data_IF_506167279788
#
_entry.id   IF_506167279788
#
_cell.length_a   1.000
_cell.length_b   1.000
_cell.length_c   1.000
_cell.angle_alpha   90.00
_cell.angle_beta   90.00
_cell.angle_gamma   90.00
#
_symmetry.space_group_name_H-M   'P 1'
#
loop_
_entity.id
_entity.type
_entity.pdbx_description
1 polymer ?
#
# COMPACT_ATOMS: atom_id res chain seq x y z
N UNK A 1 -10.98 14.63 42.33
CA UNK A 1 -9.31 14.08 42.63
C UNK A 1 -8.65 15.41 40.87
N UNK A 2 -7.81 15.97 41.09
CA UNK A 2 -7.25 17.05 39.95
C UNK A 2 -6.31 16.04 39.34
N UNK A 3 -5.81 15.47 38.25
CA UNK A 3 -5.04 14.65 37.36
C UNK A 3 -4.06 15.62 37.49
N UNK A 4 -2.74 15.34 38.07
CA UNK A 4 -1.66 16.05 37.89
C UNK A 4 -0.78 15.30 36.28
N UNK A 5 -0.97 15.25 35.44
CA UNK A 5 -0.18 14.68 34.32
C UNK A 5 1.41 15.78 34.55
N UNK A 6 2.18 15.14 34.90
CA UNK A 6 3.81 15.67 34.68
C UNK A 6 3.79 16.06 33.88
N UNK A 7 4.59 17.17 33.40
CA UNK A 7 5.26 17.33 32.03
C UNK A 7 5.84 16.52 31.30
N UNK A 8 7.04 15.64 32.45
CA UNK A 8 7.48 14.82 31.54
C UNK A 8 6.86 13.53 30.54
N UNK A 9 5.31 13.12 31.08
CA UNK A 9 4.43 12.46 30.85
C UNK A 9 3.82 12.69 29.44
N UNK A 10 3.80 13.70 29.11
CA UNK A 10 2.96 14.30 28.32
C UNK A 10 4.12 14.87 26.96
N UNK A 11 5.38 14.94 27.45
CA UNK A 11 6.77 15.03 26.29
C UNK A 11 6.72 13.13 26.10
N UNK A 12 7.18 12.27 26.59
CA UNK A 12 6.98 10.88 26.44
C UNK A 12 5.74 10.58 25.22
N UNK A 13 4.28 11.38 25.86
CA UNK A 13 3.48 10.75 24.94
C UNK A 13 3.45 11.25 23.99
N UNK A 14 3.79 12.48 23.29
CA UNK A 14 4.39 13.29 22.24
C UNK A 14 5.23 12.84 21.43
N UNK A 15 6.12 11.94 21.80
CA UNK A 15 7.53 11.37 21.29
C UNK A 15 7.26 9.91 20.50
N UNK A 16 6.22 9.65 21.42
CA UNK A 16 5.29 8.36 20.58
C UNK A 16 4.49 8.29 19.35
N UNK A 17 3.80 9.53 19.98
CA UNK A 17 3.21 10.30 19.02
C UNK A 17 3.57 10.24 17.61
N UNK A 18 4.79 11.14 17.62
CA UNK A 18 5.45 11.85 16.63
C UNK A 18 6.36 10.44 15.71
N UNK A 19 6.76 9.45 16.62
CA UNK A 19 7.49 8.66 16.10
C UNK A 19 6.16 7.46 15.28
N UNK A 20 5.10 7.00 15.79
CA UNK A 20 4.06 6.56 14.89
C UNK A 20 3.23 7.08 14.23
N UNK A 21 3.47 8.61 13.90
CA UNK A 21 3.08 9.54 13.03
C UNK A 21 3.93 9.18 11.98
N UNK A 22 5.40 9.20 11.90
CA UNK A 22 6.77 9.34 11.20
C UNK A 22 6.62 7.45 10.46
N UNK A 23 6.32 6.90 11.20
CA UNK A 23 6.15 5.39 10.64
C UNK A 23 5.18 5.11 9.62
N UNK A 24 4.19 5.68 9.74
CA UNK A 24 2.18 5.60 8.95
C UNK A 24 3.06 6.89 7.32
N UNK A 25 3.83 7.80 7.62
CA UNK A 25 4.13 8.89 5.92
C UNK A 25 5.40 7.32 5.70
N UNK A 26 6.21 6.90 6.74
CA UNK A 26 7.15 5.88 5.53
C UNK A 26 6.30 5.00 5.68
N UNK A 27 5.44 4.60 5.75
CA UNK A 27 4.65 3.06 5.28
C UNK A 27 3.89 3.91 3.89
N UNK A 28 3.65 5.18 3.69
CA UNK A 28 2.77 5.57 2.61
C UNK A 28 3.79 5.97 1.46
N UNK A 29 4.90 6.29 1.93
CA UNK A 29 6.24 6.44 1.08
C UNK A 29 6.66 5.42 -0.07
N UNK A 30 6.65 4.20 1.29
CA UNK A 30 6.84 2.94 0.28
C UNK A 30 6.14 2.00 -0.45
N UNK A 31 4.16 2.27 -0.22
CA UNK A 31 3.37 1.83 -0.81
C UNK A 31 3.30 2.72 -2.04
N UNK A 32 3.93 4.13 -2.08
CA UNK A 32 3.58 5.15 -3.43
C UNK A 32 4.84 4.31 -4.05
N UNK A 33 5.88 4.27 -3.98
CA UNK A 33 7.11 4.24 -4.87
C UNK A 33 7.03 2.92 -5.03
N UNK A 34 6.20 1.94 -4.50
CA UNK A 34 6.08 0.66 -4.93
C UNK A 34 5.10 0.56 -6.79
N UNK A 35 4.19 1.21 -6.25
CA UNK A 35 3.29 2.02 -7.22
C UNK A 35 3.86 2.31 -8.27
N UNK A 36 5.26 3.15 -8.32
CA UNK A 36 5.64 4.46 -9.11
C UNK A 36 6.83 3.81 -10.12
N UNK A 37 7.36 2.26 -9.04
CA UNK A 37 8.52 1.20 -9.05
C UNK A 37 8.05 0.55 -10.72
N UNK A 38 6.48 0.29 -10.60
CA UNK A 38 6.31 -0.66 -11.19
C UNK A 38 5.45 -1.76 -11.43
N UNK A 39 6.70 -2.05 -10.32
CA UNK A 39 6.33 -4.03 -9.55
C UNK A 39 4.91 -4.19 -8.93
N UNK A 40 4.14 -3.40 -8.95
CA UNK A 40 2.88 -3.29 -8.41
C UNK A 40 2.23 -2.64 -9.54
N UNK A 41 1.25 -4.20 -10.44
CA UNK A 41 0.20 -2.99 -10.80
C UNK A 41 -0.99 -2.87 -10.45
N UNK A 42 -2.02 -2.01 -10.31
CA UNK A 42 -3.09 -1.81 -10.18
C UNK A 42 -4.49 -2.65 -11.09
N UNK A 43 -4.96 -3.65 -10.54
CA UNK A 43 -5.90 -4.00 -11.42
C UNK A 43 -7.32 -3.15 -11.38
N UNK A 44 -7.35 -2.33 -12.57
CA UNK A 44 -8.52 -1.40 -12.63
C UNK A 44 -9.46 -2.51 -13.56
N UNK A 45 -10.22 -2.80 -12.59
CA UNK A 45 -11.51 -3.62 -13.25
C UNK A 45 -12.27 -2.82 -14.29
N UNK A 46 -12.37 -2.39 -15.08
CA UNK A 46 -12.62 -1.62 -16.33
C UNK A 46 -13.47 -1.48 -16.75
N UNK A 47 -14.27 -2.67 -16.13
CA UNK A 47 -15.74 -3.68 -16.58
C UNK A 47 -16.80 -3.77 -15.25
N UNK A 48 -16.19 -3.36 -14.30
CA UNK A 48 -17.52 -3.16 -13.15
C UNK A 48 -17.38 -1.27 -12.86
N UNK A 49 -18.35 -0.53 -13.14
CA UNK A 49 -18.12 0.60 -13.31
C UNK A 49 -18.51 0.92 -11.60
N UNK A 50 -18.93 0.18 -10.84
CA UNK A 50 -19.21 0.33 -9.78
C UNK A 50 -17.67 -0.74 -8.54
N UNK A 51 -16.69 -0.59 -8.98
CA UNK A 51 -15.62 -0.73 -8.02
C UNK A 51 -15.92 -0.33 -6.58
N UNK A 52 -16.19 -0.65 -5.62
CA UNK A 52 -16.55 0.05 -4.73
C UNK A 52 -15.15 0.55 -4.07
N UNK A 53 -15.04 2.20 -3.86
CA UNK A 53 -14.29 2.58 -3.08
C UNK A 53 -13.55 1.81 -1.64
N UNK A 54 -12.85 1.23 -1.86
CA UNK A 54 -12.14 0.61 -0.67
C UNK A 54 -11.20 1.48 -0.05
N UNK A 55 -11.96 1.27 1.03
CA UNK A 55 -11.27 2.20 2.22
C UNK A 55 -10.04 2.20 2.66
N UNK A 56 -8.59 2.81 2.66
CA UNK A 56 -7.71 2.26 3.12
C UNK A 56 -7.16 2.30 4.79
N UNK A 57 -6.83 1.27 4.91
CA UNK A 57 -6.78 0.67 6.31
C UNK A 57 -6.55 1.53 7.12
N UNK A 58 -7.52 2.23 8.47
CA UNK A 58 -6.73 2.84 9.52
C UNK A 58 -6.78 4.23 9.42
N UNK A 59 -5.26 4.41 9.58
CA UNK A 59 -4.85 6.03 9.06
C UNK A 59 -4.94 6.46 8.09
N UNK A 60 -4.90 5.42 7.38
CA UNK A 60 -4.04 5.75 6.06
C UNK A 60 -5.36 6.87 5.38
N UNK A 61 -6.39 5.77 5.27
CA UNK A 61 -7.75 6.56 5.06
C UNK A 61 -7.86 8.03 5.93
N UNK A 62 -7.52 8.32 7.28
CA UNK A 62 -7.35 9.35 7.64
C UNK A 62 -6.62 10.80 6.89
N UNK A 63 -5.35 10.38 6.14
CA UNK A 63 -4.57 10.44 5.53
C UNK A 63 -5.33 10.98 3.82
N UNK A 64 -6.18 10.16 3.78
CA UNK A 64 -6.75 10.44 2.37
C UNK A 64 -6.23 9.83 1.03
N UNK A 65 -5.66 8.57 1.50
CA UNK A 65 -4.99 7.40 0.62
C UNK A 65 -5.80 7.01 0.45
N UNK A 66 -5.84 6.27 -1.39
CA UNK A 66 -7.00 5.36 -1.56
C UNK A 66 -6.28 3.62 -1.08
N UNK A 67 -7.58 2.61 -0.92
CA UNK A 67 -7.47 1.87 -0.12
C UNK A 67 -7.36 1.09 -2.08
N UNK A 68 -7.33 -0.26 -1.62
CA UNK A 68 -6.23 -0.79 -3.37
C UNK A 68 -7.51 -2.61 -2.65
N UNK A 69 -8.33 -2.81 -3.89
CA UNK A 69 -9.23 -4.02 -3.59
C UNK A 69 -8.03 -5.18 -4.13
N UNK A 70 -7.81 -5.06 -4.89
CA UNK A 70 -6.72 -6.26 -5.93
C UNK A 70 -5.81 -5.71 -6.63
N UNK A 71 -4.52 -6.05 -6.90
CA UNK A 71 -3.23 -5.47 -7.34
C UNK A 71 -2.51 -7.15 -7.52
N UNK A 72 -1.89 -6.85 -8.96
CA UNK A 72 -0.65 -7.56 -9.58
C UNK A 72 0.25 -7.50 -9.15
N UNK A 73 1.48 -8.47 -8.55
CA UNK A 73 2.74 -7.95 -8.18
C UNK A 73 3.17 -8.94 -9.11
N UNK A 74 4.68 -7.82 -9.85
CA UNK A 74 4.93 -8.83 -10.57
C UNK A 74 6.36 -9.33 -10.34
N UNK A 75 6.72 -10.81 -10.09
CA UNK A 75 7.64 -11.03 -9.92
C UNK A 75 8.49 -12.09 -11.05
N UNK A 76 9.73 -11.73 -10.62
CA UNK A 76 10.53 -12.20 -11.36
C UNK A 76 11.15 -13.99 -11.54
N UNK A 77 10.58 -14.47 -10.42
CA UNK A 77 10.52 -15.89 -10.00
C UNK A 77 9.15 -15.77 -9.18
N UNK A 78 9.01 -17.47 -9.10
CA UNK A 78 8.11 -17.45 -7.97
C UNK A 78 8.32 -17.37 -6.20
N UNK A 79 9.86 -17.75 -6.22
CA UNK A 79 10.40 -17.38 -4.82
C UNK A 79 10.58 -15.98 -4.86
N UNK A 80 10.07 -15.27 -5.23
CA UNK A 80 10.56 -13.33 -5.36
C UNK A 80 10.45 -12.95 -3.89
N UNK A 81 10.74 -12.32 -3.20
CA UNK A 81 10.59 -11.96 -2.58
C UNK A 81 9.75 -10.79 -2.08
N UNK A 82 9.47 -10.00 -3.12
CA UNK A 82 8.62 -9.10 -3.68
C UNK A 82 7.33 -9.20 -3.35
N UNK A 83 6.90 -10.52 -3.16
CA UNK A 83 5.00 -11.30 -3.21
C UNK A 83 4.74 -10.62 -1.75
N UNK A 84 6.09 -11.24 -0.84
CA UNK A 84 5.74 -10.91 0.89
C UNK A 84 6.03 -9.78 1.41
N UNK A 85 6.80 -9.20 0.89
CA UNK A 85 6.61 -7.16 1.15
C UNK A 85 5.38 -6.60 0.37
N UNK A 86 4.84 -6.82 -0.58
CA UNK A 86 3.74 -6.56 -1.39
C UNK A 86 2.46 -6.50 0.08
N UNK A 87 2.57 -7.63 0.18
CA UNK A 87 1.28 -8.74 1.12
C UNK A 87 1.83 -7.42 2.29
N UNK A 88 2.87 -7.30 3.18
CA UNK A 88 3.02 -6.59 4.34
C UNK A 88 2.67 -4.86 3.91
N UNK A 89 2.62 -4.43 3.02
CA UNK A 89 2.44 -3.11 1.96
C UNK A 89 1.16 -3.04 2.09
N UNK A 90 0.09 -3.70 1.55
CA UNK A 90 -1.15 -3.87 1.28
C UNK A 90 -1.85 -5.24 1.95
N UNK A 91 -1.85 -5.10 3.19
CA UNK A 91 -3.04 -6.31 3.81
C UNK A 91 -4.23 -6.24 3.44
N UNK A 92 -4.25 -4.84 2.91
CA UNK A 92 -6.62 -4.72 2.55
C UNK A 92 -6.41 -5.42 1.04
N UNK A 93 -5.39 -5.65 0.39
CA UNK A 93 -5.41 -6.28 -1.22
C UNK A 93 -4.98 -7.35 -1.01
N UNK A 94 -6.39 -7.85 -2.21
CA UNK A 94 -5.92 -9.35 -2.64
C UNK A 94 -4.60 -9.34 -3.76
N UNK A 95 -3.88 -9.87 -3.20
CA UNK A 95 -2.46 -9.90 -4.33
C UNK A 95 -2.75 -11.22 -5.51
N UNK A 96 -2.75 -10.65 -6.75
CA UNK A 96 -2.23 -11.85 -7.48
C UNK A 96 -0.95 -11.57 -7.94
N UNK A 97 -0.01 -12.67 -8.20
CA UNK A 97 1.45 -12.64 -8.77
C UNK A 97 1.09 -12.85 -10.14
N UNK A 98 1.93 -12.42 -11.00
CA UNK A 98 2.42 -12.51 -12.19
C UNK A 98 4.14 -12.73 -12.16
N UNK A 99 4.12 -13.84 -13.41
CA UNK A 99 5.50 -13.93 -13.87
C UNK A 99 6.04 -13.49 -15.16
N UNK A 100 6.75 -12.28 -15.01
CA UNK A 100 6.97 -12.06 -16.06
C UNK A 100 8.21 -10.95 -16.39
N UNK A 101 8.20 -10.61 -17.44
CA UNK A 101 9.18 -9.12 -17.63
C UNK A 101 8.96 -7.68 -16.96
N UNK A 102 9.48 -7.58 -15.65
CA UNK A 102 8.98 -6.18 -15.11
C UNK A 102 9.01 -4.72 -16.45
N UNK A 103 7.99 -3.79 -16.57
CA UNK A 103 8.25 -3.19 -17.99
C UNK A 103 9.08 -2.07 -16.92
N UNK A 104 9.43 -1.63 -17.71
CA UNK A 104 9.94 -0.42 -17.34
C UNK A 104 9.27 0.81 -16.57
N UNK A 105 10.04 1.24 -15.78
CA UNK A 105 9.46 2.27 -15.09
C UNK A 105 8.56 3.70 -15.38
N UNK A 106 8.65 3.79 -16.82
CA UNK A 106 7.92 4.69 -17.27
C UNK A 106 6.66 3.97 -18.20
N UNK A 107 6.82 2.94 -18.45
CA UNK A 107 5.76 2.05 -19.12
C UNK A 107 4.30 1.74 -18.44
N UNK A 108 3.44 2.51 -18.67
CA UNK A 108 1.65 2.05 -17.75
C UNK A 108 1.92 0.77 -18.83
N UNK A 109 1.30 -0.54 -17.89
CA UNK A 109 0.99 -1.71 -18.20
C UNK A 109 -0.02 -1.86 -20.11
N UNK A 110 0.89 -2.50 -21.15
CA UNK A 110 0.20 -2.69 -21.95
C UNK A 110 -1.49 -3.71 -21.86
N UNK A 111 -2.34 -2.92 -21.16
CA UNK A 111 -3.33 -4.30 -20.58
C UNK A 111 -3.52 -5.30 -21.64
N UNK A 112 -3.72 -6.24 -21.44
CA UNK A 112 -4.07 -7.34 -22.35
C UNK A 112 -5.04 -7.94 -21.46
N UNK A 113 -6.46 -8.03 -21.63
CA UNK A 113 -7.55 -8.52 -21.32
C UNK A 113 -7.20 -9.81 -21.54
N UNK A 114 -7.15 -10.83 -20.18
CA UNK A 114 -7.28 -12.08 -20.65
C UNK A 114 -7.73 -12.78 -21.46
N UNK A 115 -7.55 -13.41 -22.60
CA UNK A 115 -7.67 -13.94 -23.06
C UNK A 115 -7.83 -15.33 -23.03
N UNK A 116 -8.80 -16.28 -22.42
CA UNK A 116 -8.93 -17.41 -21.90
C UNK A 116 -8.51 -18.42 -23.84
#
# INVERSE_FOLDING_TARGET
>A
MKPRFTIRAILILMTLLAIFLGYHINWIHQRSAAIEDGWIAEVHNYWTPDDPHIAAPGLLGLFGQHGYGRLTVILSSDDDPLLSKAASLFPEASLNSWVGPVPPKNQRWPYRPWVN
#
